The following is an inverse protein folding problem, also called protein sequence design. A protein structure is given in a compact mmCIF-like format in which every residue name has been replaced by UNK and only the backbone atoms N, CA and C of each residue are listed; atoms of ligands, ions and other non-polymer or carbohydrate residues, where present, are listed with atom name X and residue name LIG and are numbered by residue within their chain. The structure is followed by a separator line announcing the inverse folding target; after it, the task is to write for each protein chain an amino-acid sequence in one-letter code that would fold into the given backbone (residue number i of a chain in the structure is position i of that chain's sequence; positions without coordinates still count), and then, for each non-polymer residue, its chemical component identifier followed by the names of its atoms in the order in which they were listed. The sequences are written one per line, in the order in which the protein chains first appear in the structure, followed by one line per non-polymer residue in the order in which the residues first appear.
data_IF_129123054209
#
_entry.id   IF_129123054209
#
_cell.length_a   1.000
_cell.length_b   1.000
_cell.length_c   1.000
_cell.angle_alpha   90.00
_cell.angle_beta   90.00
_cell.angle_gamma   90.00
#
_symmetry.space_group_name_H-M   'P 1'
#
loop_
_entity.id
_entity.type
_entity.pdbx_description
1 polymer ?
#
# COMPACT_ATOMS: atom_id res chain seq x y z
N UNK A 1 24.48 -0.39 14.31
CA UNK A 1 22.85 -0.46 14.56
C UNK A 1 22.64 0.43 13.48
N UNK A 2 21.85 -0.11 12.66
CA UNK A 2 20.94 0.97 11.69
C UNK A 2 19.86 1.79 12.48
N UNK A 3 19.73 3.25 12.37
CA UNK A 3 18.72 4.31 13.00
C UNK A 3 17.26 3.37 12.91
N UNK A 4 16.35 3.41 14.03
CA UNK A 4 14.91 2.65 13.63
C UNK A 4 14.41 3.25 12.97
N UNK A 5 14.67 4.77 12.48
CA UNK A 5 13.36 5.91 12.30
C UNK A 5 14.05 5.17 10.81
N UNK A 6 15.42 5.36 10.06
CA UNK A 6 15.43 5.16 8.42
C UNK A 6 14.94 4.07 8.22
N UNK A 7 15.81 2.75 9.30
CA UNK A 7 15.21 1.09 8.86
C UNK A 7 13.35 1.33 8.37
N UNK A 8 12.79 1.71 9.43
CA UNK A 8 11.45 1.32 9.08
C UNK A 8 10.34 2.94 8.68
N UNK A 9 11.18 3.61 7.78
CA UNK A 9 10.87 4.34 6.50
C UNK A 9 9.71 5.54 7.80
N UNK A 10 10.27 5.68 9.03
CA UNK A 10 9.90 7.19 9.91
C UNK A 10 10.00 8.26 9.04
N UNK A 11 11.27 8.46 8.12
CA UNK A 11 11.08 10.03 7.88
C UNK A 11 10.05 10.90 7.08
N UNK A 12 10.00 11.84 7.71
CA UNK A 12 9.13 12.80 7.23
C UNK A 12 9.43 13.10 6.20
N UNK A 13 8.25 13.03 4.93
CA UNK A 13 7.95 13.73 3.94
C UNK A 13 6.75 14.50 3.38
N UNK A 14 6.49 15.37 2.42
CA UNK A 14 5.07 16.26 2.14
C UNK A 14 4.16 15.01 1.88
N UNK A 15 2.80 15.31 2.67
CA UNK A 15 2.31 14.85 1.94
C UNK A 15 1.10 14.41 0.97
N UNK A 16 1.47 15.68 0.20
CA UNK A 16 1.18 16.14 -1.02
C UNK A 16 2.46 15.08 -1.93
N UNK A 17 1.31 14.14 -2.72
CA UNK A 17 2.19 13.19 -4.29
C UNK A 17 2.58 14.13 -5.17
N UNK A 18 1.60 15.10 -5.24
CA UNK A 18 2.07 16.12 -6.54
C UNK A 18 3.31 17.29 -6.12
N UNK A 19 3.73 17.33 -5.00
CA UNK A 19 4.75 18.21 -4.58
C UNK A 19 6.03 17.34 -4.24
N UNK A 20 5.64 16.36 -3.63
CA UNK A 20 6.70 15.06 -3.87
C UNK A 20 7.25 14.75 -4.86
N UNK A 21 6.26 14.16 -6.45
CA UNK A 21 7.12 14.44 -7.74
C UNK A 21 7.39 15.98 -8.14
N UNK A 22 7.00 17.08 -7.53
CA UNK A 22 7.32 18.38 -7.92
C UNK A 22 8.82 18.26 -7.56
N UNK A 23 9.09 18.37 -6.38
CA UNK A 23 10.20 18.20 -5.67
C UNK A 23 11.39 17.10 -5.95
N UNK A 24 11.36 16.04 -6.73
CA UNK A 24 11.92 14.74 -6.75
C UNK A 24 13.24 15.51 -7.59
N UNK A 25 14.82 15.07 -7.28
CA UNK A 25 16.02 15.02 -7.68
C UNK A 25 15.87 14.86 -8.86
N UNK A 26 15.50 14.22 -9.62
CA UNK A 26 15.41 14.05 -10.72
C UNK A 26 13.91 12.89 -11.64
N UNK A 27 13.94 13.39 -12.87
CA UNK A 27 12.87 13.02 -13.65
C UNK A 27 13.38 11.64 -14.61
N UNK A 28 13.23 10.46 -14.07
CA UNK A 28 13.39 9.00 -14.94
C UNK A 28 12.55 8.74 -15.40
N UNK A 29 12.44 8.18 -16.77
CA UNK A 29 11.55 7.01 -17.71
C UNK A 29 11.25 6.18 -16.60
N UNK A 30 10.42 5.34 -16.19
CA UNK A 30 10.69 4.07 -15.55
C UNK A 30 10.56 3.22 -16.63
N UNK A 31 11.70 2.10 -16.35
CA UNK A 31 12.12 0.68 -16.74
C UNK A 31 11.45 -0.37 -16.70
N UNK A 32 11.16 -1.53 -17.54
CA UNK A 32 10.19 -2.68 -17.23
C UNK A 32 10.95 -3.32 -16.04
N UNK A 33 9.90 -3.94 -15.30
CA UNK A 33 10.15 -4.74 -14.36
C UNK A 33 9.62 -6.34 -14.36
N UNK A 34 10.13 -7.17 -14.02
CA UNK A 34 9.47 -8.79 -13.95
C UNK A 34 9.23 -9.16 -12.50
N UNK A 35 8.26 -9.76 -12.25
CA UNK A 35 7.22 -10.29 -10.90
C UNK A 35 8.81 -11.04 -10.27
N UNK A 36 9.39 -12.07 -11.26
CA UNK A 36 10.52 -12.63 -10.60
C UNK A 36 11.71 -11.84 -10.06
N UNK A 37 12.11 -10.66 -10.61
CA UNK A 37 12.99 -10.24 -10.33
C UNK A 37 12.74 -8.93 -8.90
N UNK A 38 12.08 -9.42 -8.45
CA UNK A 38 11.09 -8.90 -7.19
C UNK A 38 10.59 -9.80 -6.33
N UNK A 39 12.03 -10.73 -5.85
CA UNK A 39 11.81 -11.56 -4.23
C UNK A 39 11.00 -10.85 -3.58
N UNK A 40 10.06 -11.75 -2.67
CA UNK A 40 9.55 -11.65 -1.42
C UNK A 40 10.91 -11.58 -0.15
N UNK A 41 10.38 -11.03 0.61
CA UNK A 41 11.43 -10.69 1.88
C UNK A 41 11.38 -12.26 1.93
N UNK A 42 12.52 -13.12 2.87
CA UNK A 42 12.32 -14.36 3.50
C UNK A 42 12.75 -13.79 5.14
N UNK A 43 11.54 -14.43 5.90
CA UNK A 43 11.81 -14.17 7.59
C UNK A 43 10.49 -14.67 7.84
N UNK A 44 10.77 -15.27 9.24
CA UNK A 44 9.80 -16.17 10.11
C UNK A 44 8.83 -15.38 9.98
N UNK A 45 8.85 -13.60 10.20
CA UNK A 45 7.75 -13.01 10.81
C UNK A 45 6.79 -12.64 9.43
N UNK A 46 7.84 -12.35 7.73
CA UNK A 46 6.66 -12.00 6.92
C UNK A 46 5.94 -13.40 6.44
N UNK A 47 6.62 -15.37 6.86
CA UNK A 47 5.81 -16.38 6.73
C UNK A 47 4.09 -16.21 7.35
N UNK A 48 5.07 -15.49 8.84
CA UNK A 48 3.36 -15.83 9.56
C UNK A 48 2.08 -14.70 9.08
N UNK A 49 3.07 -13.69 8.85
CA UNK A 49 1.87 -12.46 8.73
C UNK A 49 1.02 -12.51 6.97
N UNK A 50 1.90 -13.55 6.01
CA UNK A 50 1.29 -14.11 5.20
C UNK A 50 0.42 -14.88 5.23
N UNK A 51 0.00 -15.97 6.38
CA UNK A 51 -0.50 -17.01 5.78
C UNK A 51 -1.57 -16.69 7.09
N UNK A 52 -1.31 -15.23 7.92
CA UNK A 52 -2.68 -14.74 8.35
C UNK A 52 -3.59 -13.71 7.36
N UNK A 53 -2.81 -12.80 6.33
CA UNK A 53 -3.00 -12.68 5.54
C UNK A 53 -3.90 -13.12 4.48
N UNK A 54 -3.68 -14.52 4.03
CA UNK A 54 -4.13 -15.49 3.68
C UNK A 54 -5.64 -16.24 3.91
N UNK A 55 -5.36 -16.60 5.68
CA UNK A 55 -6.43 -16.40 5.91
C UNK A 55 -7.66 -15.54 6.06
N UNK A 56 -7.01 -14.21 6.60
CA UNK A 56 -8.40 -13.61 6.80
C UNK A 56 -9.39 -12.47 5.75
N UNK A 57 -8.20 -12.33 4.50
CA UNK A 57 -8.19 -11.23 3.51
C UNK A 57 -8.94 -12.34 1.98
N UNK A 58 -10.19 -11.55 1.18
CA UNK A 58 -10.63 -12.01 0.19
C UNK A 58 -9.39 -12.26 -0.62
N UNK A 59 -9.55 -13.13 -1.31
CA UNK A 59 -8.37 -13.57 -2.70
C UNK A 59 -8.33 -11.94 -3.46
N UNK A 60 -9.39 -11.67 -3.81
CA UNK A 60 -8.92 -10.06 -4.46
C UNK A 60 -8.45 -9.05 -3.65
N UNK A 61 -8.52 -8.69 -2.48
CA UNK A 61 -8.21 -7.96 -1.17
C UNK A 61 -6.46 -8.45 -1.23
N UNK A 62 -6.19 -10.03 -1.03
CA UNK A 62 -4.50 -10.40 -1.25
C UNK A 62 -3.97 -9.96 -2.07
N UNK A 63 -4.41 -10.15 -3.27
CA UNK A 63 -4.15 -10.07 -4.58
C UNK A 63 -3.78 -8.72 -4.56
N UNK A 64 -4.69 -7.01 -4.26
CA UNK A 64 -4.31 -6.42 -4.33
C UNK A 64 -3.05 -5.85 -3.21
N UNK A 65 -2.90 -6.54 -2.11
CA UNK A 65 -2.05 -6.36 -1.15
C UNK A 65 -0.59 -6.47 -1.75
N UNK A 66 -0.58 -7.79 -2.65
CA UNK A 66 0.72 -8.36 -3.27
C UNK A 66 1.03 -7.54 -4.48
N UNK A 67 0.02 -6.88 -5.47
CA UNK A 67 0.38 -5.97 -6.72
C UNK A 67 1.07 -4.68 -5.88
N UNK A 68 0.36 -3.92 -4.79
CA UNK A 68 0.77 -2.84 -4.57
C UNK A 68 2.26 -3.14 -4.23
N UNK A 69 2.66 -4.02 -3.22
CA UNK A 69 4.25 -4.48 -3.11
C UNK A 69 5.09 -4.70 -3.82
N UNK A 70 4.56 -5.08 -5.38
CA UNK A 70 5.21 -5.32 -6.38
C UNK A 70 5.46 -4.19 -7.31
N UNK A 71 4.24 -3.70 -7.43
CA UNK A 71 4.67 -2.00 -8.09
C UNK A 71 5.40 -1.26 -7.07
N UNK A 72 6.14 -1.30 -6.00
CA UNK A 72 6.81 -0.77 -4.97
C UNK A 72 8.28 -1.14 -4.94
N UNK A 73 8.98 -2.32 -5.61
CA UNK A 73 9.50 -2.94 -4.97
C UNK A 73 10.90 -3.62 -5.63
N UNK A 74 11.63 -3.42 -5.49
CA UNK A 74 13.24 -4.80 -5.64
C UNK A 74 14.26 -4.16 -4.34
N UNK A 75 14.34 -5.92 -4.40
CA UNK A 75 15.10 -6.61 -3.28
C UNK A 75 16.43 -6.68 -3.06
N UNK A 76 17.42 -5.63 -4.40
CA UNK A 76 18.72 -6.37 -3.94
C UNK A 76 19.20 -4.78 -4.13
N UNK A 77 20.70 -4.87 -3.90
CA UNK A 77 21.61 -3.73 -3.52
C UNK A 77 22.08 -3.82 -4.95
N UNK A 78 22.50 -4.99 -5.94
CA UNK A 78 22.62 -4.81 -7.20
C UNK A 78 22.04 -4.51 -8.03
N UNK A 79 21.38 -4.97 -8.21
CA UNK A 79 19.75 -4.07 -8.90
C UNK A 79 18.79 -3.17 -9.36
N UNK A 80 19.06 -1.93 -7.97
CA UNK A 80 18.69 -0.92 -8.01
C UNK A 80 17.09 -0.39 -9.06
N UNK A 81 16.37 -1.02 -8.63
CA UNK A 81 14.99 -1.34 -9.68
C UNK A 81 13.61 -1.35 -9.18
N UNK A 82 13.83 -0.22 -7.91
CA UNK A 82 12.17 -0.31 -7.67
C UNK A 82 11.75 0.85 -7.85
N UNK A 83 10.27 1.39 -7.97
CA UNK A 83 9.54 2.52 -8.39
C UNK A 83 10.14 3.76 -7.38
N UNK A 84 10.68 3.29 -5.84
CA UNK A 84 10.90 4.19 -5.19
C UNK A 84 12.43 4.47 -5.55
N UNK A 85 13.21 3.56 -5.59
CA UNK A 85 14.93 4.03 -5.98
C UNK A 85 14.90 4.37 -7.64
N UNK A 86 13.62 4.26 -8.20
CA UNK A 86 14.20 5.19 -9.73
C UNK A 86 13.21 6.37 -9.65
N UNK A 87 12.89 6.82 -8.69
CA UNK A 87 11.87 8.32 -8.44
C UNK A 87 12.43 8.68 -7.28
N UNK A 88 12.72 8.27 -6.08
CA UNK A 88 13.14 8.51 -4.70
C UNK A 88 14.55 8.00 -3.79
N UNK A 89 15.34 7.62 -4.59
CA UNK A 89 16.68 6.88 -4.32
C UNK A 89 17.01 7.22 -3.09
N UNK A 90 16.78 8.73 -2.32
CA UNK A 90 16.91 8.43 -1.01
C UNK A 90 16.47 8.00 -0.02
N UNK A 91 14.76 7.77 -0.11
CA UNK A 91 14.15 6.85 0.41
C UNK A 91 14.50 5.91 1.11
N UNK A 92 14.56 5.83 2.39
CA UNK A 92 15.03 4.16 2.91
C UNK A 92 14.09 3.98 3.97
N UNK A 93 13.57 2.49 3.66
CA UNK A 93 12.76 1.32 4.40
C UNK A 93 13.33 0.18 4.52
N UNK A 94 12.86 -0.92 5.45
CA UNK A 94 13.18 -1.88 5.49
C UNK A 94 11.65 -2.35 4.42
N UNK A 95 12.36 -3.56 3.42
CA UNK A 95 11.45 -4.46 2.67
C UNK A 95 10.64 -5.34 3.34
N UNK A 96 10.68 -5.93 4.53
CA UNK A 96 9.83 -6.92 5.08
C UNK A 96 8.68 -5.70 6.19
N UNK A 97 9.16 -4.56 6.53
CA UNK A 97 8.10 -3.27 6.77
C UNK A 97 7.18 -2.87 6.02
N UNK A 98 7.45 -2.62 4.96
CA UNK A 98 6.72 -2.69 3.67
C UNK A 98 5.76 -3.64 2.86
N UNK A 99 6.18 -4.48 2.89
CA UNK A 99 5.90 -6.14 2.98
C UNK A 99 4.70 -6.11 3.86
N UNK A 100 5.03 -5.89 4.96
CA UNK A 100 3.99 -5.84 6.24
C UNK A 100 3.00 -4.94 6.16
N UNK A 101 3.30 -3.73 5.72
CA UNK A 101 2.01 -2.69 5.94
C UNK A 101 1.09 -2.70 4.16
N UNK A 102 1.79 -3.53 3.34
CA UNK A 102 1.16 -3.66 2.16
C UNK A 102 0.20 -5.13 2.15
N UNK A 103 0.45 -5.91 3.35
CA UNK A 103 -0.17 -7.39 3.48
C UNK A 103 -1.49 -6.80 4.49
N UNK A 104 -1.60 -5.93 5.31
CA UNK A 104 -2.28 -5.72 6.25
C UNK A 104 -3.18 -4.56 6.59
N UNK A 105 -2.71 -3.56 4.85
CA UNK A 105 -3.74 -2.16 5.09
C UNK A 105 -5.07 -2.35 4.61
N UNK A 106 -5.48 -3.00 4.66
CA UNK A 106 -7.20 -3.30 4.02
C UNK A 106 -7.52 -4.54 4.80
N UNK A 107 -6.59 -4.77 6.13
CA UNK A 107 -7.56 -5.78 6.83
C UNK A 107 -9.11 -5.83 7.56
N UNK A 108 -9.06 -4.18 7.65
CA UNK A 108 -10.11 -3.41 8.57
C UNK A 108 -11.16 -3.44 7.36
N UNK A 109 -10.73 -4.28 5.90
CA UNK A 109 -12.06 -4.02 5.00
C UNK A 109 -12.84 -5.39 4.88
N UNK A 110 -12.48 -6.27 5.52
CA UNK A 110 -13.42 -7.53 5.19
C UNK A 110 -14.63 -7.07 6.12
N UNK A 111 -15.57 -8.20 5.60
CA UNK A 111 -16.94 -7.53 5.72
C UNK A 111 -16.93 -7.43 7.76
N UNK A 112 -16.47 -8.84 8.18
CA UNK A 112 -16.47 -8.72 9.83
C UNK A 112 -15.55 -7.61 10.58
N UNK A 113 -14.54 -7.21 10.18
CA UNK A 113 -14.17 -6.27 10.91
C UNK A 113 -14.68 -4.52 10.75
N UNK A 114 -15.45 -4.66 9.23
CA UNK A 114 -15.73 -3.33 8.80
C UNK A 114 -17.47 -3.31 9.43
N UNK A 115 -18.16 -4.20 9.50
CA UNK A 115 -19.05 -4.48 10.46
C UNK A 115 -19.46 -4.41 12.06
N UNK A 116 -18.09 -5.04 12.63
CA UNK A 116 -18.15 -5.06 13.99
C UNK A 116 -17.08 -3.62 14.69
N UNK A 117 -17.25 -2.60 14.22
CA UNK A 117 -16.82 -1.10 14.72
C UNK A 117 -17.07 -0.16 14.35
N UNK A 118 -17.12 0.56 14.92
CA UNK A 118 -17.92 2.13 14.47
C UNK A 118 -16.30 3.05 14.12
N UNK A 119 -15.13 2.21 14.24
CA UNK A 119 -14.11 3.22 13.78
C UNK A 119 -14.42 3.25 12.24
N UNK A 120 -13.45 4.02 11.60
CA UNK A 120 -13.23 3.90 10.02
C UNK A 120 -12.32 2.42 10.17
N UNK A 121 -12.82 1.96 8.86
CA UNK A 121 -11.46 0.54 8.41
C UNK A 121 -10.52 1.03 8.75
N UNK A 122 -9.76 1.66 8.35
CA UNK A 122 -8.03 2.27 8.67
C UNK A 122 -7.76 2.14 9.84
N UNK A 123 -8.26 2.57 10.54
CA UNK A 123 -7.92 2.97 12.29
C UNK A 123 -8.28 1.55 12.72
N UNK A 124 -9.30 0.83 12.57
CA UNK A 124 -9.13 -0.45 12.87
C UNK A 124 -8.27 -1.60 12.29
N UNK A 125 -8.13 -1.50 11.09
CA UNK A 125 -6.83 -2.11 10.24
C UNK A 125 -5.47 -1.57 11.21
N UNK A 126 -5.08 -0.08 11.52
CA UNK A 126 -4.11 0.40 12.01
C UNK A 126 -4.27 -0.78 13.76
N UNK A 127 -4.82 -0.72 14.40
CA UNK A 127 -4.91 -1.29 15.48
C UNK A 127 -4.85 -3.34 15.43
N UNK A 128 -5.62 -3.84 14.39
CA UNK A 128 -5.62 -4.82 14.32
C UNK A 128 -4.01 -5.49 13.81
N UNK A 129 -3.34 -4.72 13.25
CA UNK A 129 -2.27 -5.16 12.68
C UNK A 129 -0.82 -4.62 13.86
N UNK A 130 -1.13 -3.57 14.55
CA UNK A 130 -0.21 -3.81 15.84
C UNK A 130 -0.73 -4.84 16.86
N UNK A 131 -1.54 -5.45 16.72
CA UNK A 131 -1.68 -6.73 17.94
C UNK A 131 -1.22 -7.83 17.14
N UNK A 132 -1.41 -7.86 15.99
CA UNK A 132 -1.03 -8.80 15.60
C UNK A 132 0.48 -8.93 15.31
N UNK A 133 1.18 -7.93 14.81
CA UNK A 133 2.82 -7.81 14.47
C UNK A 133 3.34 -8.32 16.31
N UNK A 134 2.33 -7.56 17.14
CA UNK A 134 2.86 -7.72 19.04
C UNK A 134 3.25 -9.02 18.80
N UNK A 135 1.78 -10.04 18.55
CA UNK A 135 1.84 -11.21 18.75
C UNK A 135 2.82 -12.60 17.97
N UNK A 136 3.14 -11.44 17.14
CA UNK A 136 4.26 -12.82 15.83
C UNK A 136 5.97 -12.05 16.52
N UNK A 137 6.00 -11.21 17.09
CA UNK A 137 7.42 -10.72 18.10
C UNK A 137 7.68 -9.66 16.82
N UNK A 138 6.85 -9.54 16.20
CA UNK A 138 7.57 -8.03 15.75
C UNK A 138 7.98 -6.61 16.60
N UNK A 139 9.32 -6.14 16.31
CA UNK A 139 9.43 -4.99 16.88
C UNK A 139 8.91 -3.88 17.15
N UNK A 140 8.92 -2.62 18.28
CA UNK A 140 8.19 -1.95 18.53
C UNK A 140 7.76 -1.10 17.41
N UNK A 141 8.99 -0.59 16.83
CA UNK A 141 9.61 0.76 16.06
C UNK A 141 8.78 0.08 14.32
N UNK A 142 8.66 -1.42 14.37
CA UNK A 142 8.68 -2.00 13.47
C UNK A 142 6.77 -1.90 13.30
N UNK A 143 6.52 -2.27 13.98
CA UNK A 143 4.73 -2.81 14.14
C UNK A 143 4.10 -1.20 14.21
N UNK A 144 4.96 -0.40 15.20
CA UNK A 144 3.92 0.81 15.05
C UNK A 144 3.81 1.72 13.73
N UNK A 145 5.10 1.48 12.78
CA UNK A 145 5.48 2.18 11.19
C UNK A 145 4.61 1.23 10.88
N UNK A 146 4.08 0.02 10.56
CA UNK A 146 3.15 -0.58 9.50
C UNK A 146 1.53 -0.03 10.28
N UNK A 147 1.62 0.29 11.44
CA UNK A 147 0.16 0.60 12.04
C UNK A 147 -0.12 2.28 11.83
N UNK A 148 0.73 3.17 11.82
CA UNK A 148 0.83 4.62 11.06
C UNK A 148 0.58 4.56 9.50
N UNK A 149 0.81 3.65 9.36
CA UNK A 149 0.87 3.48 7.70
C UNK A 149 -0.38 3.08 7.39
N UNK A 150 -0.87 1.96 7.63
CA UNK A 150 -2.41 1.01 7.53
C UNK A 150 -3.41 2.60 7.66
N UNK A 151 -3.01 3.38 8.94
CA UNK A 151 -4.11 4.62 9.75
C UNK A 151 -4.29 5.75 8.66
N UNK A 152 -3.35 5.88 8.27
CA UNK A 152 -2.83 7.47 6.47
C UNK A 152 -2.89 6.74 5.24
N UNK A 153 -3.09 5.53 5.13
CA UNK A 153 -2.64 4.95 3.62
C UNK A 153 -3.77 5.39 3.03
N UNK A 154 -5.01 6.02 2.91
CA UNK A 154 -5.70 6.87 2.16
C UNK A 154 -5.78 8.48 2.62
N UNK A 155 -4.91 8.52 3.34
CA UNK A 155 -4.70 10.07 3.86
C UNK A 155 -4.28 11.74 2.79
N UNK A 156 -5.18 11.40 1.75
CA UNK A 156 -4.37 11.69 0.76
C UNK A 156 -4.89 13.55 0.85
N UNK A 157 -4.03 14.60 0.56
CA UNK A 157 -3.70 15.93 0.74
C UNK A 157 -2.57 16.73 0.53
N UNK A 158 -2.86 18.04 0.76
CA UNK A 158 -1.78 18.74 0.03
C UNK A 158 -0.96 19.72 1.52
N UNK A 159 -1.57 19.43 2.36
CA UNK A 159 -0.50 19.82 3.77
C UNK A 159 0.03 18.68 4.57
N UNK A 160 0.50 19.18 5.71
CA UNK A 160 1.30 18.36 6.68
C UNK A 160 2.80 17.42 6.23
N UNK A 161 2.79 16.59 6.53
CA UNK A 161 3.87 15.32 6.66
C UNK A 161 2.97 13.84 6.50
N UNK A 162 4.12 12.61 6.03
CA UNK A 162 3.79 11.56 6.12
C UNK A 162 4.94 10.82 6.51
N UNK A 163 5.42 9.80 6.67
CA UNK A 163 6.10 8.94 6.37
C UNK A 163 6.27 8.39 4.89
N UNK A 164 7.75 8.16 4.77
CA UNK A 164 8.86 7.68 3.42
C UNK A 164 7.74 6.21 3.48
N UNK A 165 7.56 5.51 4.77
CA UNK A 165 7.04 4.28 4.06
C UNK A 165 4.94 4.71 4.07
N UNK A 166 4.47 5.45 4.92
CA UNK A 166 3.50 5.90 4.12
C UNK A 166 3.26 6.21 2.51
N UNK A 167 4.21 7.49 2.50
CA UNK A 167 4.29 7.64 0.59
C UNK A 167 4.18 6.63 -0.45
N UNK A 168 5.29 5.46 -0.30
CA UNK A 168 4.98 4.71 -0.94
C UNK A 168 3.77 3.63 -0.98
N UNK A 169 3.21 3.86 0.43
CA UNK A 169 2.11 2.69 0.40
C UNK A 169 1.23 3.78 -0.49
N UNK A 170 0.56 5.15 -0.45
CA UNK A 170 -0.45 6.26 -1.39
C UNK A 170 0.11 6.04 -2.34
N UNK A 171 1.73 6.25 -2.83
CA UNK A 171 1.24 5.71 -4.71
C UNK A 171 1.08 4.48 -5.14
N UNK A 172 1.29 2.77 -4.48
CA UNK A 172 0.49 2.18 -5.04
C UNK A 172 -0.99 1.82 -4.90
N UNK A 173 -1.43 2.20 -3.94
CA UNK A 173 -2.85 2.78 -3.52
C UNK A 173 -3.98 3.51 -4.61
N UNK A 174 -3.07 4.43 -4.88
CA UNK A 174 -3.90 5.46 -5.88
C UNK A 174 -3.68 4.73 -7.09
N UNK A 175 -2.10 4.44 -7.68
CA UNK A 175 -2.48 3.29 -9.10
C UNK A 175 -3.38 2.05 -8.89
N UNK A 176 -3.45 1.09 -7.99
CA UNK A 176 -3.93 0.23 -8.25
C UNK A 176 -5.87 0.63 -7.87
N UNK A 177 -6.16 1.60 -7.39
CA UNK A 177 -7.30 1.60 -7.11
C UNK A 177 -7.93 3.08 -8.21
N UNK A 178 -7.14 4.08 -8.27
CA UNK A 178 -7.88 5.18 -9.15
C UNK A 178 -6.90 5.04 -10.26
N UNK A 179 -5.55 4.44 -10.80
CA UNK A 179 -4.99 4.58 -12.20
C UNK A 179 -4.04 5.75 -12.20
N UNK A 180 -3.81 7.10 -10.67
CA UNK A 180 -3.29 7.91 -10.78
C UNK A 180 -1.83 7.30 -10.80
N UNK A 181 -1.30 8.65 -11.59
CA UNK A 181 0.52 8.49 -11.35
C UNK A 181 1.24 7.16 -12.16
N UNK A 182 0.51 6.70 -12.82
CA UNK A 182 0.91 5.29 -13.89
C UNK A 182 2.40 5.78 -14.34
N UNK A 183 2.16 6.58 -15.10
CA UNK A 183 3.43 7.22 -16.02
C UNK A 183 5.15 6.69 -14.63
N UNK A 184 4.77 6.47 -14.02
CA UNK A 184 5.38 5.97 -12.82
C UNK A 184 6.09 4.69 -12.76
N UNK A 185 5.53 3.81 -13.70
CA UNK A 185 5.40 2.35 -13.75
C UNK A 185 5.57 1.77 -14.87
N UNK A 186 6.17 1.13 -15.66
CA UNK A 186 6.27 0.63 -16.74
C UNK A 186 4.97 -0.27 -17.47
N UNK A 187 4.14 0.08 -18.94
CA UNK A 187 3.13 -0.99 -19.13
C UNK A 187 3.93 -1.92 -18.52
N UNK A 188 4.74 -2.67 -19.36
CA UNK A 188 5.11 -4.49 -19.21
C UNK A 188 5.37 -4.37 -17.57
N UNK A 189 6.13 -3.96 -16.54
CA UNK A 189 5.58 -4.36 -14.90
C UNK A 189 3.83 -4.34 -14.83
N UNK A 190 2.68 -3.26 -15.40
CA UNK A 190 1.97 -3.38 -14.79
C UNK A 190 1.04 -4.59 -15.28
N UNK A 191 1.55 -4.90 -16.60
CA UNK A 191 1.25 -6.21 -17.23
C UNK A 191 1.61 -7.30 -16.28
N UNK A 192 2.43 -7.66 -16.24
CA UNK A 192 3.81 -9.06 -15.95
C UNK A 192 2.90 -9.12 -14.22
N UNK A 193 2.71 -7.71 -13.67
CA UNK A 193 1.92 -7.56 -12.12
C UNK A 193 0.62 -8.33 -11.88
N UNK A 194 0.14 -7.53 -12.64
CA UNK A 194 -1.39 -8.30 -12.91
C UNK A 194 -1.97 -9.67 -13.58
N UNK A 195 -1.38 -9.96 -14.55
CA UNK A 195 -0.80 -11.44 -14.44
C UNK A 195 -0.37 -12.49 -13.63
N UNK A 196 -0.21 -11.95 -12.62
CA UNK A 196 0.73 -12.83 -11.74
C UNK A 196 -0.23 -12.51 -10.47
N UNK A 197 -0.87 -11.69 -10.69
CA UNK A 197 -1.75 -11.46 -9.31
C UNK A 197 -2.86 -10.55 -9.86
N UNK A 198 -3.85 -11.25 -10.27
CA UNK A 198 -5.09 -10.77 -10.80
C UNK A 198 -5.62 -10.14 -10.35
N UNK A 199 -6.48 -8.83 -10.48
CA UNK A 199 -7.21 -7.85 -9.94
C UNK A 199 -8.98 -8.95 -9.94
N UNK A 200 -9.32 -9.64 -10.70
CA UNK A 200 -10.27 -10.40 -10.56
C UNK A 200 -11.69 -9.72 -9.90
N UNK A 201 -11.91 -8.75 -10.60
CA UNK A 201 -13.27 -7.49 -10.39
C UNK A 201 -12.70 -6.95 -9.28
N UNK A 202 -11.41 -6.39 -8.74
CA UNK A 202 -10.96 -5.48 -7.74
C UNK A 202 -11.85 -3.81 -8.04
N UNK A 203 -12.14 -3.63 -8.71
CA UNK A 203 -12.77 -2.13 -9.36
C UNK A 203 -14.02 -2.29 -8.20
N UNK A 204 -15.14 -3.36 -8.92
CA UNK A 204 -16.05 -3.33 -8.41
C UNK A 204 -16.27 -3.79 -6.82
N UNK A 205 -15.52 -4.73 -6.56
CA UNK A 205 -15.28 -4.83 -4.89
C UNK A 205 -14.82 -3.64 -3.95
N UNK A 206 -13.44 -3.30 -4.23
CA UNK A 206 -13.42 -2.36 -3.73
C UNK A 206 -14.66 -0.98 -3.49
N UNK A 207 -14.74 -0.49 -4.54
CA UNK A 207 -15.87 0.66 -5.10
C UNK A 207 -16.74 0.11 -3.84
N UNK A 208 -17.63 -1.21 -3.52
CA UNK A 208 -18.66 -1.59 -2.85
C UNK A 208 -17.84 -1.88 -1.21
N UNK A 209 -16.60 -1.64 -1.17
CA UNK A 209 -16.08 -1.63 0.21
C UNK A 209 -16.01 -0.52 0.60
N UNK A 210 -16.01 0.93 -0.53
CA UNK A 210 -16.29 2.44 -0.07
C UNK A 210 -17.28 2.61 0.06
N UNK A 211 -18.35 2.17 -0.65
CA UNK A 211 -19.79 2.65 -0.67
C UNK A 211 -20.34 2.49 0.90
N UNK A 212 -20.27 0.74 1.28
CA UNK A 212 -20.38 0.18 2.66
C UNK A 212 -19.82 0.74 3.37
N UNK A 213 -18.75 1.01 3.75
CA UNK A 213 -18.12 1.95 5.06
C UNK A 213 -18.89 3.49 4.97
N UNK A 214 -18.67 4.43 4.04
CA UNK A 214 -19.65 5.74 4.23
C UNK A 214 -21.26 5.76 4.19
N UNK A 215 -22.02 4.72 3.51
CA UNK A 215 -23.34 4.19 3.93
C UNK A 215 -23.57 3.94 5.74
N UNK A 216 -22.73 3.03 6.09
CA UNK A 216 -22.48 2.61 7.27
C UNK A 216 -22.31 3.41 8.59
N UNK A 217 -21.22 4.37 8.28
CA UNK A 217 -20.15 5.13 8.88
C UNK A 217 -19.94 6.38 8.23
N UNK A 218 -21.16 7.20 8.79
CA UNK A 218 -21.21 8.84 7.49
C UNK A 218 -20.21 9.69 8.05
N UNK A 219 -19.22 9.27 9.22
CA UNK A 219 -18.65 9.72 9.77
C UNK A 219 -16.68 9.12 9.52
N UNK A 220 -17.09 8.63 8.74
CA UNK A 220 -15.60 8.14 8.50
C UNK A 220 -14.35 8.41 7.62
N UNK A 221 -13.46 8.10 7.73
CA UNK A 221 -12.54 9.21 7.70
C UNK A 221 -12.09 9.25 6.02
N UNK A 222 -12.71 7.73 5.10
CA UNK A 222 -13.26 7.71 3.79
C UNK A 222 -13.72 8.74 3.21
N UNK A 223 -14.66 8.92 3.98
CA UNK A 223 -16.08 10.07 3.47
C UNK A 223 -15.29 11.21 3.07
N UNK A 224 -13.66 11.66 3.03
CA UNK A 224 -13.28 12.59 3.00
C UNK A 224 -12.75 12.94 1.38
N UNK A 225 -12.57 11.49 0.73
CA UNK A 225 -12.15 11.33 -0.51
C UNK A 225 -13.65 11.72 -1.29
N UNK A 226 -13.93 12.83 -1.86
CA UNK A 226 -14.85 12.98 -2.50
C UNK A 226 -15.17 12.15 -3.75
N UNK A 227 -16.16 11.80 -3.66
CA UNK A 227 -16.26 10.75 -5.25
C UNK A 227 -15.59 9.15 -5.32
N UNK A 228 -15.18 8.80 -3.94
CA UNK A 228 -14.07 8.10 -4.27
C UNK A 228 -14.43 6.35 -4.67
N UNK A 229 -15.62 6.05 -4.57
CA UNK A 229 -16.00 5.30 -5.22
C UNK A 229 -15.66 5.32 -6.80
N UNK A 230 -16.71 6.44 -7.57
CA UNK A 230 -16.74 6.60 -8.68
C UNK A 230 -15.15 7.08 -8.93
N UNK A 231 -14.34 7.31 -8.73
CA UNK A 231 -12.72 7.62 -8.95
C UNK A 231 -11.85 6.06 -9.29
N UNK A 232 -12.71 5.21 -8.13
CA UNK A 232 -12.25 3.46 -8.19
C UNK A 232 -12.80 2.82 -9.46
N UNK A 233 -14.24 3.33 -10.00
CA UNK A 233 -14.86 2.98 -11.19
C UNK A 233 -14.27 3.14 -12.12
N UNK A 234 -14.05 4.90 -12.00
CA UNK A 234 -13.04 5.33 -13.64
C UNK A 234 -11.54 4.75 -13.58
N UNK A 235 -10.90 3.65 -12.88
CA UNK A 235 -9.55 3.45 -12.99
C UNK A 235 -9.63 3.24 -14.73
N UNK A 236 -9.35 4.01 -15.53
CA UNK A 236 -8.64 3.18 -17.01
C UNK A 236 -7.74 2.74 -17.26
N UNK A 237 -6.32 3.13 -16.55
CA UNK A 237 -5.11 1.88 -16.54
C UNK A 237 -5.46 0.73 -16.71
N UNK A 238 -6.27 0.44 -15.29
CA UNK A 238 -6.35 -0.92 -14.67
C UNK A 238 -7.68 -1.69 -15.45
N UNK A 239 -8.28 -1.34 -15.71
CA UNK A 239 -9.57 -1.63 -16.51
C UNK A 239 -9.35 -2.99 -17.03
N UNK A 240 -8.34 -3.38 -18.22
CA UNK A 240 -7.97 -3.92 -19.17
C UNK A 240 -7.35 -5.43 -18.07
N UNK A 241 -7.11 -5.20 -16.99
CA UNK A 241 -6.77 -6.05 -16.19
C UNK A 241 -7.77 -6.93 -15.12
N UNK A 242 -9.00 -6.15 -15.44
CA UNK A 242 -9.84 -6.46 -13.96
C UNK A 242 -10.70 -7.48 -14.25
#
# INVERSE_FOLDING_TARGET
MANPIEKHGWTAVPRSLERLLAERQEKREPWPLKVEDLPLPDGSLVGKVMDYARLHLPAQTLNHSLRKRKFLFSLTPKQGRAITRQHFPEWTYDPETLLLAALLHDIGTTDHHQSSTRLSFEFKGGFISLDVLASLGAELSQREAVCETIIRHQDLGDTGSITTLTAVIHFATVLDNAGLYAELVHPDTIQDVTKRYPRNGWTGCFAGVVRRECEGKPWANTTRIEGFAEMVEGNRVMEPFD
#
